data_IF_129479642761
#
_entry.id   IF_129479642761
#
_cell.length_a   1.000
_cell.length_b   1.000
_cell.length_c   1.000
_cell.angle_alpha   90.00
_cell.angle_beta   90.00
_cell.angle_gamma   90.00
#
_symmetry.space_group_name_H-M   'P 1'
#
loop_
_entity.id
_entity.type
_entity.pdbx_description
1 polymer ?
#
# COMPACT_ATOMS: atom_id res chain seq x y z
N UNK A 1 -3.79 17.34 -3.82
CA UNK A 1 -5.10 16.52 -3.77
C UNK A 1 -4.33 15.11 -3.63
N UNK A 2 -4.64 15.38 -1.95
CA UNK A 2 -4.08 14.27 -0.93
C UNK A 2 -5.03 12.71 -1.70
N UNK A 3 -4.48 11.80 -2.27
CA UNK A 3 -5.34 10.49 -2.56
C UNK A 3 -5.34 9.96 -1.31
N UNK A 4 -6.91 9.55 -1.17
CA UNK A 4 -7.79 8.82 0.05
C UNK A 4 -7.14 7.60 0.29
N UNK A 5 -6.39 7.37 1.30
CA UNK A 5 -5.59 6.59 2.12
C UNK A 5 -6.09 4.76 1.44
N UNK A 6 -7.42 4.70 0.67
CA UNK A 6 -7.68 3.62 0.35
C UNK A 6 -7.58 4.19 -1.64
N UNK A 7 -7.54 4.49 -1.70
CA UNK A 7 -6.82 4.94 -2.87
C UNK A 7 -5.40 4.64 -2.75
N UNK A 8 -4.62 5.23 -2.04
CA UNK A 8 -3.14 4.69 -1.95
C UNK A 8 -2.75 3.43 -1.79
N UNK A 9 -3.46 2.65 -0.49
CA UNK A 9 -3.55 1.24 -0.36
C UNK A 9 -3.72 0.60 -1.62
N UNK A 10 -4.69 0.76 -2.98
CA UNK A 10 -4.69 0.34 -4.48
C UNK A 10 -3.86 0.44 -5.10
N UNK A 11 -2.84 1.63 -4.90
CA UNK A 11 -1.54 2.29 -5.77
C UNK A 11 -0.51 1.20 -5.46
N UNK A 12 -0.20 1.11 -4.07
CA UNK A 12 0.63 0.08 -3.38
C UNK A 12 0.31 -1.33 -3.47
N UNK A 13 -0.74 -1.53 -4.17
CA UNK A 13 -1.33 -2.93 -4.17
C UNK A 13 -0.66 -3.14 -5.42
N UNK A 14 -1.09 -2.89 -6.56
CA UNK A 14 -1.03 -2.49 -7.83
C UNK A 14 0.09 -2.90 -8.22
N UNK A 15 1.48 -1.89 -7.77
CA UNK A 15 2.67 -1.49 -8.03
C UNK A 15 3.30 -3.09 -7.80
N UNK A 16 2.98 -3.22 -6.18
CA UNK A 16 3.31 -4.39 -5.33
C UNK A 16 3.43 -6.12 -6.75
N UNK A 17 2.00 -6.20 -6.77
CA UNK A 17 1.66 -6.78 -8.05
C UNK A 17 2.52 -6.97 -9.55
N UNK A 18 2.55 -5.41 -9.83
CA UNK A 18 4.09 -5.36 -10.69
C UNK A 18 5.00 -6.00 -10.75
N UNK A 19 5.62 -5.46 -9.59
CA UNK A 19 7.24 -5.75 -8.79
C UNK A 19 6.96 -7.48 -8.85
N UNK A 20 6.07 -8.15 -8.25
CA UNK A 20 6.19 -9.18 -8.41
C UNK A 20 6.30 -9.67 -9.44
N UNK A 21 5.29 -9.73 -10.65
CA UNK A 21 5.73 -10.20 -12.05
C UNK A 21 6.59 -9.96 -12.89
N UNK A 22 7.29 -8.86 -12.97
CA UNK A 22 8.46 -8.28 -13.01
C UNK A 22 9.27 -9.00 -12.55
N UNK A 23 9.42 -9.91 -10.61
CA UNK A 23 10.52 -10.49 -10.46
C UNK A 23 10.69 -12.24 -11.24
N UNK A 24 9.01 -12.30 -11.03
CA UNK A 24 8.53 -13.79 -11.66
C UNK A 24 9.49 -14.13 -13.13
N UNK A 25 9.50 -13.49 -14.09
CA UNK A 25 9.66 -13.24 -14.93
C UNK A 25 11.57 -12.63 -15.22
N UNK A 26 11.83 -12.53 -14.44
CA UNK A 26 13.16 -12.15 -14.33
C UNK A 26 14.34 -12.41 -14.46
N UNK A 27 15.07 -11.98 -15.97
CA UNK A 27 16.32 -12.75 -16.40
C UNK A 27 17.59 -12.28 -16.43
N UNK A 28 17.92 -10.89 -15.81
CA UNK A 28 18.95 -9.76 -15.58
C UNK A 28 19.43 -10.30 -14.50
N UNK A 29 20.66 -9.58 -14.58
CA UNK A 29 21.70 -9.55 -12.87
C UNK A 29 21.47 -9.80 -11.68
N UNK A 30 21.84 -10.38 -10.89
CA UNK A 30 21.50 -11.10 -9.60
C UNK A 30 21.39 -9.71 -8.63
N UNK A 31 22.69 -8.85 -9.01
CA UNK A 31 21.86 -7.78 -8.20
C UNK A 31 21.21 -6.43 -8.51
N UNK A 32 20.23 -6.97 -9.58
CA UNK A 32 18.95 -6.17 -10.10
C UNK A 32 18.01 -6.98 -9.58
N UNK A 33 18.01 -7.91 -9.16
CA UNK A 33 17.12 -9.06 -8.45
C UNK A 33 17.11 -8.93 -7.03
N UNK A 34 18.35 -8.80 -6.78
CA UNK A 34 18.57 -8.10 -5.79
C UNK A 34 17.57 -6.62 -4.77
N UNK A 35 17.78 -6.06 -5.83
CA UNK A 35 17.35 -4.06 -5.72
C UNK A 35 15.99 -4.85 -5.91
N UNK A 36 14.93 -5.30 -6.90
CA UNK A 36 13.61 -5.24 -6.65
C UNK A 36 13.18 -6.39 -5.79
N UNK A 37 13.72 -7.61 -4.61
CA UNK A 37 13.29 -7.71 -3.83
C UNK A 37 13.39 -7.08 -2.39
N UNK A 38 14.67 -6.48 -2.27
CA UNK A 38 14.43 -5.14 -1.35
C UNK A 38 12.72 -4.21 -1.72
N UNK A 39 12.94 -3.92 -2.40
CA UNK A 39 11.95 -2.73 -3.32
C UNK A 39 10.52 -3.30 -3.03
N UNK A 40 10.36 -4.70 -2.88
CA UNK A 40 9.21 -5.15 -2.77
C UNK A 40 8.84 -5.35 -1.25
N UNK A 41 10.17 -6.36 -0.95
CA UNK A 41 9.93 -5.92 0.87
C UNK A 41 9.85 -4.49 1.73
N UNK A 42 10.06 -3.51 1.18
CA UNK A 42 9.60 -1.96 1.35
C UNK A 42 8.40 -2.10 1.45
N UNK A 43 7.39 -2.20 0.19
CA UNK A 43 6.27 -1.50 0.13
C UNK A 43 5.42 -2.82 0.81
N UNK A 44 5.69 -3.78 1.03
CA UNK A 44 4.73 -4.80 2.00
C UNK A 44 5.41 -4.35 3.31
N UNK A 45 6.02 -3.80 3.84
CA UNK A 45 6.10 -3.26 4.76
C UNK A 45 5.43 -1.74 5.34
N UNK A 46 5.09 -1.48 4.33
CA UNK A 46 4.85 0.02 3.88
C UNK A 46 2.99 -0.26 4.34
N UNK A 47 2.78 -1.16 3.44
CA UNK A 47 1.01 -1.67 3.90
C UNK A 47 1.00 -2.28 4.81
N UNK A 48 1.37 -3.17 5.60
CA UNK A 48 1.56 -3.85 6.88
C UNK A 48 1.74 -2.45 8.22
N UNK A 49 2.38 -1.70 8.46
CA UNK A 49 2.29 -0.63 9.02
C UNK A 49 0.68 0.55 8.62
N UNK A 50 0.31 0.13 7.74
CA UNK A 50 -1.30 0.98 7.45
C UNK A 50 -2.04 -0.19 7.93
N UNK A 51 -2.18 -1.43 7.85
CA UNK A 51 -3.04 -2.54 8.46
C UNK A 51 -2.39 -2.74 9.59
N UNK A 52 -1.86 -2.25 10.51
CA UNK A 52 -1.85 -2.03 11.89
C UNK A 52 -1.94 -0.82 12.69
N UNK A 53 -1.78 0.62 11.77
CA UNK A 53 -2.30 1.54 12.28
C UNK A 53 -4.32 1.34 11.77
N UNK A 54 -5.04 0.59 10.75
CA UNK A 54 -5.92 0.60 10.81
C UNK A 54 -6.44 -0.04 11.80
N UNK A 55 -5.80 -1.48 11.94
CA UNK A 55 -6.41 -2.55 13.49
C UNK A 55 -6.52 -1.86 14.49
N UNK A 56 -5.35 -0.96 15.10
CA UNK A 56 -4.75 -0.47 16.33
C UNK A 56 -6.03 0.68 16.61
N UNK A 57 -6.52 1.88 15.66
CA UNK A 57 -7.13 2.66 15.52
C UNK A 57 -8.62 2.74 15.12
N UNK A 58 -8.94 1.12 14.35
CA UNK A 58 -9.92 1.84 13.80
C UNK A 58 -9.67 2.46 12.57
N UNK A 59 -10.79 1.56 11.65
CA UNK A 59 -10.61 2.65 10.32
C UNK A 59 -11.28 3.80 10.35
N UNK A 60 -11.18 5.02 11.36
CA UNK A 60 -11.59 5.82 11.90
C UNK A 60 -10.11 6.86 11.38
N UNK A 61 -10.13 7.11 9.61
CA UNK A 61 -9.38 8.39 9.10
C UNK A 61 -9.89 9.39 9.55
N UNK A 62 -9.64 10.30 10.49
CA UNK A 62 -10.16 11.72 10.37
C UNK A 62 -9.52 12.62 9.39
N UNK A 63 -10.60 13.10 8.31
CA UNK A 63 -10.31 13.99 7.09
C UNK A 63 -9.71 15.14 8.31
N UNK A 64 -8.52 15.77 8.05
CA UNK A 64 -8.32 16.78 8.62
C UNK A 64 -8.55 18.58 8.79
N UNK A 65 -9.50 18.55 7.56
CA UNK A 65 -10.32 19.42 6.69
C UNK A 65 -11.70 19.95 7.58
N UNK A 66 -12.31 18.83 8.09
CA UNK A 66 -14.03 18.32 8.55
C UNK A 66 -13.73 17.80 10.45
N UNK A 67 -12.50 16.91 10.91
CA UNK A 67 -12.74 16.13 11.67
C UNK A 67 -13.47 14.99 11.98
N UNK A 68 -14.44 14.74 10.78
CA UNK A 68 -15.09 13.76 10.99
C UNK A 68 -14.30 12.64 10.79
N UNK A 69 -14.54 11.21 11.18
CA UNK A 69 -14.45 9.98 10.92
C UNK A 69 -15.31 9.96 9.39
N UNK A 70 -14.38 9.73 8.20
CA UNK A 70 -14.10 9.08 7.35
C UNK A 70 -14.44 7.50 6.94
N UNK A 71 -16.24 8.01 7.92
CA UNK A 71 -16.87 6.59 7.19
C UNK A 71 -16.99 6.78 5.86
N UNK A 72 -16.36 5.71 4.99
CA UNK A 72 -17.02 5.16 3.56
C UNK A 72 -17.52 4.08 3.99
N UNK A 73 -18.90 4.75 4.27
CA UNK A 73 -20.19 3.66 4.11
C UNK A 73 -20.55 3.13 2.60
N UNK A 74 -19.93 2.02 2.59
CA UNK A 74 -20.49 1.24 1.21
C UNK A 74 -21.77 1.29 1.74
N UNK A 75 -23.25 1.67 1.12
CA UNK A 75 -24.30 1.11 1.26
C UNK A 75 -24.66 1.48 -1.02
N UNK A 76 -24.88 0.40 -0.81
CA UNK A 76 -25.77 -0.37 -2.16
C UNK A 76 -26.62 0.38 -3.00
#
# INVERSE_FOLDING_TARGET
MVSSPTQWRQQVKARLATLQQALAQFKGAPEERIRLLHRIAMLEREIRLLEEDDQQWGTQWVDEETGAAADMWFSR
#
